data_IF_987611518721
#
_entry.id   IF_987611518721
#
_cell.length_a   1.000
_cell.length_b   1.000
_cell.length_c   1.000
_cell.angle_alpha   90.00
_cell.angle_beta   90.00
_cell.angle_gamma   90.00
#
_symmetry.space_group_name_H-M   'P 1'
#
loop_
_entity.id
_entity.type
_entity.pdbx_description
1 polymer ?
#
# COMPACT_ATOMS: atom_id res chain seq x y z
N UNK A 1 14.35 5.84 -29.51
CA UNK A 1 14.62 6.87 -28.28
C UNK A 1 14.04 6.16 -27.46
N UNK A 2 15.53 6.54 -26.41
CA UNK A 2 15.26 5.70 -24.81
C UNK A 2 14.54 6.58 -24.02
N UNK A 3 13.50 6.13 -23.90
CA UNK A 3 12.64 6.98 -22.58
C UNK A 3 13.13 6.16 -21.10
N UNK A 4 13.41 7.31 -20.45
CA UNK A 4 14.43 6.79 -18.95
C UNK A 4 13.57 6.23 -18.34
N UNK A 5 12.49 5.05 -18.54
CA UNK A 5 12.06 4.58 -17.60
C UNK A 5 12.18 4.27 -16.00
N UNK A 6 12.01 5.00 -14.75
CA UNK A 6 12.26 4.89 -13.38
C UNK A 6 11.50 3.73 -13.55
N UNK A 7 12.54 2.47 -12.56
CA UNK A 7 12.20 1.26 -11.80
C UNK A 7 11.65 1.97 -10.03
N UNK A 8 10.65 1.93 -9.54
CA UNK A 8 10.31 2.36 -8.13
C UNK A 8 9.67 0.99 -7.30
N UNK A 9 10.46 0.67 -5.97
CA UNK A 9 10.07 -0.23 -5.64
C UNK A 9 10.01 0.23 -4.20
N UNK A 10 7.77 0.21 -3.17
CA UNK A 10 7.52 0.53 -2.63
C UNK A 10 7.12 -1.01 -1.69
N UNK A 11 7.89 -1.32 -0.29
CA UNK A 11 7.55 -1.40 0.80
C UNK A 11 6.42 -1.22 1.51
N UNK A 12 5.45 -2.28 1.42
CA UNK A 12 4.04 -2.14 2.90
C UNK A 12 3.87 -3.05 3.61
N UNK A 13 3.12 -2.75 4.32
CA UNK A 13 2.71 -4.03 5.80
C UNK A 13 1.83 -4.72 4.87
N UNK A 14 2.12 -6.22 4.91
CA UNK A 14 1.75 -7.31 4.75
C UNK A 14 1.98 -8.59 6.07
N UNK A 15 1.34 -9.04 6.79
CA UNK A 15 1.73 -10.06 7.70
C UNK A 15 1.48 -11.19 7.18
N UNK A 16 0.36 -11.62 6.56
CA UNK A 16 -0.09 -12.94 6.06
C UNK A 16 -0.59 -12.73 4.42
N UNK A 17 -1.42 -13.57 3.74
CA UNK A 17 -1.96 -13.56 2.46
C UNK A 17 -3.20 -12.57 2.69
N UNK A 18 -3.97 -12.19 3.45
CA UNK A 18 -5.13 -11.59 2.91
C UNK A 18 -5.07 -10.14 3.84
N UNK A 19 -3.64 -9.87 4.62
CA UNK A 19 -3.68 -8.40 4.64
C UNK A 19 -3.76 -7.75 4.05
N UNK A 20 -4.51 -6.75 3.27
CA UNK A 20 -4.51 -5.97 2.44
C UNK A 20 -4.73 -4.77 3.07
N UNK A 21 -4.94 -4.42 4.17
CA UNK A 21 -5.32 -3.26 4.55
C UNK A 21 -4.48 -2.07 4.64
N UNK A 22 -3.19 -1.99 3.94
CA UNK A 22 -2.06 -0.61 4.12
C UNK A 22 -2.42 -0.39 2.50
N UNK A 23 -2.55 -1.52 1.28
CA UNK A 23 -2.78 -1.78 0.19
C UNK A 23 -4.06 -1.23 -0.46
N UNK A 24 -5.09 -1.35 0.04
CA UNK A 24 -6.26 -1.02 0.33
C UNK A 24 -6.41 0.89 -0.07
N UNK A 25 -5.37 1.12 1.39
CA UNK A 25 -5.49 2.49 1.25
C UNK A 25 -4.46 3.21 -0.01
N UNK A 26 -3.09 2.35 0.13
CA UNK A 26 -2.56 3.20 -1.10
C UNK A 26 -3.26 3.21 -2.37
N UNK A 27 -4.26 2.13 -3.04
CA UNK A 27 -4.99 1.93 -4.01
C UNK A 27 -5.94 3.66 -3.94
N UNK A 28 -6.73 3.38 -2.80
CA UNK A 28 -7.55 4.90 -2.80
C UNK A 28 -7.08 6.21 -2.68
N UNK A 29 -5.51 6.46 -2.36
CA UNK A 29 -5.08 7.32 -2.46
C UNK A 29 -3.89 7.33 -4.16
N UNK A 30 -4.26 6.25 -4.74
CA UNK A 30 -4.06 6.20 -6.25
C UNK A 30 -5.35 6.35 -7.09
N UNK A 31 -6.20 6.55 -6.17
CA UNK A 31 -7.54 6.46 -7.16
C UNK A 31 -7.85 5.37 -8.34
N UNK A 32 -7.35 4.10 -7.79
CA UNK A 32 -7.57 3.11 -8.43
C UNK A 32 -8.58 2.33 -7.52
N UNK A 33 -8.98 1.19 -8.19
CA UNK A 33 -9.88 -0.05 -7.82
C UNK A 33 -9.80 -0.45 -5.86
N UNK A 34 -10.42 0.25 -5.12
CA UNK A 34 -10.10 -0.23 -3.78
C UNK A 34 -11.19 -1.12 -2.75
N UNK A 35 -12.28 -1.55 -3.40
CA UNK A 35 -13.62 -2.41 -2.94
C UNK A 35 -12.65 -3.60 -2.44
N UNK A 36 -11.66 -4.53 -2.63
CA UNK A 36 -11.13 -5.35 -2.86
C UNK A 36 -10.13 -5.65 -3.30
N UNK A 37 -9.18 -6.72 -2.66
CA UNK A 37 -7.64 -6.82 -3.46
C UNK A 37 -7.96 -7.44 -4.55
N UNK A 38 -7.20 -6.77 -5.56
CA UNK A 38 -7.26 -7.16 -6.83
C UNK A 38 -5.74 -7.05 -7.46
N UNK A 39 -4.83 -7.55 -8.77
CA UNK A 39 -4.01 -7.41 -9.79
C UNK A 39 -2.78 -7.85 -9.24
N UNK A 40 -2.61 -8.74 -7.74
CA UNK A 40 -1.49 -8.88 -6.77
C UNK A 40 -0.75 -10.18 -7.46
N UNK A 41 0.27 -10.63 -7.74
CA UNK A 41 0.84 -11.78 -7.30
C UNK A 41 1.91 -11.66 -6.79
N UNK A 42 1.66 -12.48 -5.60
CA UNK A 42 2.59 -13.13 -4.35
C UNK A 42 2.68 -12.24 -3.71
N UNK A 43 1.92 -11.24 -3.44
CA UNK A 43 2.13 -10.01 -2.09
C UNK A 43 2.61 -8.94 -2.82
N UNK A 44 2.70 -9.13 -4.50
CA UNK A 44 3.47 -7.47 -5.07
C UNK A 44 2.07 -7.26 -5.88
N UNK A 45 1.83 -5.64 -6.40
CA UNK A 45 1.46 -4.86 -7.34
C UNK A 45 2.68 -4.18 -8.29
N UNK A 46 2.10 -4.20 -9.53
CA UNK A 46 2.66 -3.56 -10.83
C UNK A 46 2.41 -2.77 -11.17
N UNK A 47 2.26 -1.29 -10.73
CA UNK A 47 1.86 0.10 -11.61
C UNK A 47 2.77 0.75 -12.69
N UNK A 48 1.95 1.21 -13.20
CA UNK A 48 3.00 2.60 -14.31
C UNK A 48 2.15 3.96 -14.23
N UNK A 49 2.89 4.41 -13.38
CA UNK A 49 2.63 5.78 -12.94
C UNK A 49 3.42 7.07 -14.20
N UNK A 50 2.91 7.37 -15.02
CA UNK A 50 3.54 8.14 -16.07
C UNK A 50 4.75 7.66 -16.85
N UNK A 51 5.71 7.91 -16.30
CA UNK A 51 7.30 7.11 -17.20
C UNK A 51 8.11 6.48 -15.81
N UNK A 52 6.99 5.47 -14.56
CA UNK A 52 7.48 5.04 -14.17
C UNK A 52 7.29 3.72 -13.50
N UNK A 53 7.73 2.73 -13.60
CA UNK A 53 7.30 1.74 -13.33
C UNK A 53 7.34 1.15 -11.47
N UNK A 54 6.16 1.31 -10.50
CA UNK A 54 6.17 1.20 -9.65
C UNK A 54 5.72 -0.39 -9.58
N UNK A 55 6.57 -0.69 -8.26
CA UNK A 55 7.13 -2.57 -7.71
C UNK A 55 6.05 -2.08 -6.09
N UNK A 56 4.97 -2.66 -5.58
CA UNK A 56 4.68 -2.73 -4.24
C UNK A 56 4.58 -4.03 -3.62
N UNK A 57 5.53 -4.10 -2.65
CA UNK A 57 5.49 -5.39 -1.89
C UNK A 57 5.42 -5.23 -0.52
N UNK A 58 4.05 -6.18 -0.35
CA UNK A 58 3.90 -6.57 0.77
C UNK A 58 5.10 -7.15 2.03
N UNK A 59 5.34 -6.48 2.60
CA UNK A 59 6.46 -7.43 3.44
C UNK A 59 5.70 -7.36 5.07
N UNK A 60 5.88 -8.47 6.13
CA UNK A 60 6.93 -9.60 5.55
C UNK A 60 6.36 -10.76 4.60
N UNK A 61 5.15 -10.58 4.39
CA UNK A 61 4.40 -12.23 3.44
C UNK A 61 4.76 -12.00 2.30
N UNK A 62 5.47 -11.37 1.49
CA UNK A 62 5.81 -11.83 0.38
C UNK A 62 7.05 -11.87 -0.37
N UNK A 63 7.45 -13.14 -0.93
CA UNK A 63 8.60 -13.92 -1.37
C UNK A 63 9.84 -12.51 -1.76
N UNK A 64 8.98 -11.52 -1.64
CA UNK A 64 10.17 -10.16 -2.52
C UNK A 64 10.86 -9.52 -1.76
N UNK A 65 10.32 -9.97 -0.21
CA UNK A 65 10.50 -9.52 1.31
C UNK A 65 12.25 -9.52 1.23
N UNK A 66 12.89 -10.78 0.83
CA UNK A 66 14.33 -10.77 1.03
C UNK A 66 14.81 -9.29 0.37
N UNK A 67 14.41 -8.38 -0.59
CA UNK A 67 15.23 -7.89 -1.19
C UNK A 67 15.20 -6.20 -0.85
N UNK A 68 14.37 -6.53 0.11
CA UNK A 68 14.29 -5.33 1.00
C UNK A 68 14.96 -4.65 2.32
N UNK A 69 15.71 -3.85 1.62
CA UNK A 69 17.12 -3.10 2.60
C UNK A 69 16.80 -2.99 4.32
N UNK A 70 17.47 -3.11 4.86
CA UNK A 70 16.96 -3.14 6.29
C UNK A 70 16.87 -2.36 7.18
N UNK A 71 17.40 -0.98 6.39
CA UNK A 71 17.15 0.62 6.77
C UNK A 71 15.90 0.83 6.03
N UNK A 72 14.91 0.49 5.53
CA UNK A 72 13.89 0.43 5.04
C UNK A 72 12.80 0.54 5.81
N UNK A 73 11.78 0.98 6.18
CA UNK A 73 10.71 0.81 7.29
C UNK A 73 9.77 0.60 6.14
N UNK A 74 8.89 -0.52 6.12
CA UNK A 74 7.21 -0.67 5.76
C UNK A 74 6.68 0.17 5.51
N UNK A 75 5.71 0.66 4.37
CA UNK A 75 4.30 1.73 4.98
C UNK A 75 3.24 1.20 5.19
N UNK A 76 2.59 1.89 6.64
CA UNK A 76 1.54 1.32 6.86
C UNK A 76 1.03 1.98 7.11
N UNK A 77 -0.63 2.33 6.76
CA UNK A 77 -1.25 3.16 6.46
C UNK A 77 -2.74 2.27 7.41
N UNK A 78 -2.84 3.27 8.83
CA UNK A 78 -4.24 2.94 9.22
C UNK A 78 -5.01 3.66 8.67
N UNK A 79 -6.37 3.46 9.02
CA UNK A 79 -7.54 4.23 9.09
C UNK A 79 -7.77 4.94 10.62
N UNK A 80 -7.17 6.12 10.27
CA UNK A 80 -7.97 7.26 12.01
C UNK A 80 -9.09 7.59 11.09
N UNK A 81 -10.03 6.24 12.39
CA UNK A 81 -11.62 6.23 12.38
C UNK A 81 -11.90 7.79 12.62
N UNK A 82 -12.51 8.51 11.62
CA UNK A 82 -12.79 9.55 11.63
C UNK A 82 -14.25 9.54 11.85
N UNK A 83 -14.45 8.79 13.79
CA UNK A 83 -15.92 9.29 14.44
C UNK A 83 -15.51 10.45 15.25
N UNK A 84 -16.43 11.65 14.55
CA UNK A 84 -16.55 12.79 15.24
C UNK A 84 -16.74 12.28 17.01
N UNK A 85 -16.08 12.47 17.90
CA UNK A 85 -16.55 12.08 19.32
C UNK A 85 -17.53 12.17 19.66
N UNK A 86 -18.62 11.86 19.35
CA UNK A 86 -20.03 11.93 20.15
C UNK A 86 -19.90 12.64 21.64
N UNK A 87 -19.25 12.95 22.51
CA UNK A 87 -18.80 13.81 23.62
C UNK A 87 -19.24 15.18 23.77
N UNK A 88 -20.20 15.76 23.11
CA UNK A 88 -20.61 17.00 22.88
C UNK A 88 -22.24 17.20 22.90
N UNK A 89 -22.79 16.29 22.96
CA UNK A 89 -24.54 16.83 23.31
C UNK A 89 -24.97 16.17 24.23
N UNK A 90 -24.26 15.95 25.70
CA UNK A 90 -24.89 15.70 26.82
C UNK A 90 -24.23 17.16 27.73
N UNK A 91 -24.55 18.00 27.23
CA UNK A 91 -24.68 19.47 28.08
C UNK A 91 -24.87 20.73 27.41
N UNK A 92 -26.59 20.39 27.93
CA UNK A 92 -27.41 21.68 28.82
C UNK A 92 -28.58 21.42 28.45
#
# INVERSE_FOLDING_TARGET
AYSNEAVLVLYIKMLDSKDFDTWLHVAKCFKIWDLDARGYHNGMWQLRIRTIQLLIIGYPYSPYSDFKPNDIMPLNLFQMSSKPTELSKNSL
#
